data_IF_117830670594
#
_entry.id   IF_117830670594
#
_cell.length_a   1.000
_cell.length_b   1.000
_cell.length_c   1.000
_cell.angle_alpha   90.00
_cell.angle_beta   90.00
_cell.angle_gamma   90.00
#
_symmetry.space_group_name_H-M   'P 1'
#
loop_
_entity.id
_entity.type
_entity.pdbx_description
1 polymer ?
#
# COMPACT_ATOMS: atom_id res chain seq x y z
N UNK A 1 11.49 -5.91 47.28
CA UNK A 1 11.93 -6.09 46.03
C UNK A 1 10.99 -5.98 45.28
N UNK A 2 10.75 -5.29 43.50
CA UNK A 2 10.19 -5.11 42.58
C UNK A 2 11.32 -6.18 41.89
N UNK A 3 11.45 -7.41 41.40
CA UNK A 3 12.07 -7.67 40.10
C UNK A 3 11.20 -6.90 38.81
N UNK A 4 12.52 -6.08 37.98
CA UNK A 4 11.97 -5.55 37.03
C UNK A 4 12.24 -6.82 36.37
N UNK A 5 11.18 -7.31 35.44
CA UNK A 5 10.86 -7.48 34.00
C UNK A 5 12.08 -7.59 33.34
N UNK A 6 12.57 -7.72 32.75
CA UNK A 6 13.35 -7.33 31.09
C UNK A 6 12.61 -7.11 30.40
N UNK A 7 12.69 -5.77 29.87
CA UNK A 7 11.76 -4.58 28.80
C UNK A 7 11.86 -5.97 27.79
N UNK A 8 11.10 -6.50 27.01
CA UNK A 8 11.08 -7.46 25.91
C UNK A 8 12.22 -6.85 24.27
N UNK A 9 11.75 -5.01 24.19
CA UNK A 9 12.20 -4.83 23.47
C UNK A 9 13.42 -3.89 23.03
N UNK A 10 13.60 -3.94 24.65
CA UNK A 10 15.10 -3.93 24.85
C UNK A 10 16.19 -4.97 24.72
N UNK A 11 16.18 -6.21 24.75
CA UNK A 11 16.15 -7.43 24.67
C UNK A 11 15.92 -7.53 23.39
N UNK A 12 15.50 -7.53 22.57
CA UNK A 12 15.28 -7.82 20.97
C UNK A 12 16.11 -6.95 20.21
N UNK A 13 16.46 -4.91 20.61
CA UNK A 13 16.98 -4.10 20.12
C UNK A 13 18.41 -4.86 20.58
N UNK A 14 18.67 -5.58 21.49
CA UNK A 14 20.06 -5.93 21.91
C UNK A 14 20.57 -7.61 21.08
N UNK A 15 19.60 -7.94 20.45
CA UNK A 15 19.99 -9.00 19.78
C UNK A 15 19.66 -8.48 18.23
N UNK A 16 19.14 -7.42 17.72
CA UNK A 16 19.30 -6.86 16.60
C UNK A 16 20.84 -6.33 16.38
N UNK A 17 21.25 -5.42 17.01
CA UNK A 17 22.58 -5.04 17.25
C UNK A 17 23.79 -6.13 17.11
N UNK A 18 23.49 -7.14 17.48
CA UNK A 18 24.18 -7.95 17.75
C UNK A 18 24.09 -8.76 16.41
N UNK A 19 23.42 -8.94 15.64
CA UNK A 19 22.83 -9.41 14.54
C UNK A 19 23.61 -8.70 13.59
N UNK A 20 24.09 -9.92 12.35
CA UNK A 20 24.59 -9.54 11.09
C UNK A 20 23.40 -8.66 10.35
N UNK A 21 23.58 -7.85 9.90
CA UNK A 21 22.44 -6.78 8.99
C UNK A 21 22.83 -7.06 7.43
N UNK A 22 22.32 -7.61 6.27
CA UNK A 22 23.02 -7.50 5.27
C UNK A 22 23.23 -6.14 4.55
N UNK A 23 24.51 -6.11 3.91
CA UNK A 23 25.02 -5.13 3.39
C UNK A 23 24.48 -5.20 1.90
N UNK A 24 23.41 -5.89 1.06
CA UNK A 24 23.35 -5.82 0.11
C UNK A 24 23.16 -4.13 -0.62
N UNK A 25 23.12 -3.28 -0.06
CA UNK A 25 23.06 -1.87 -0.88
C UNK A 25 21.05 -1.90 -1.19
N UNK A 26 20.33 -2.48 -0.40
CA UNK A 26 18.85 -2.66 -0.35
C UNK A 26 18.91 -1.31 0.53
N UNK A 27 18.47 -0.04 0.34
CA UNK A 27 18.39 1.30 1.26
C UNK A 27 17.12 0.75 1.95
N UNK A 28 17.37 1.20 3.17
CA UNK A 28 16.15 0.87 4.46
C UNK A 28 15.62 2.63 4.25
N UNK A 29 15.19 2.92 3.08
CA UNK A 29 14.36 4.16 2.89
C UNK A 29 13.54 4.15 1.76
N UNK A 30 12.58 4.92 2.45
CA UNK A 30 11.34 4.18 0.97
C UNK A 30 11.71 5.67 -0.32
N UNK A 31 11.13 5.47 -0.74
CA UNK A 31 11.10 6.38 -2.35
C UNK A 31 11.32 7.58 -2.32
N UNK A 32 11.07 8.41 -0.97
CA UNK A 32 10.67 9.54 -0.72
C UNK A 32 11.99 10.06 0.49
N UNK A 33 12.92 9.03 0.64
CA UNK A 33 13.93 9.53 1.62
C UNK A 33 13.40 9.47 3.24
N UNK A 34 12.34 8.55 3.56
CA UNK A 34 12.03 8.35 4.95
C UNK A 34 12.74 7.38 5.05
N UNK A 35 13.59 7.00 6.25
CA UNK A 35 13.92 6.04 7.31
C UNK A 35 12.92 5.15 7.60
N UNK A 36 13.24 3.72 7.36
CA UNK A 36 12.35 3.38 7.98
C UNK A 36 13.22 2.07 9.14
N UNK A 37 12.59 2.60 10.50
CA UNK A 37 12.97 1.67 11.58
C UNK A 37 12.14 0.27 11.30
N UNK A 38 13.47 -0.75 11.99
CA UNK A 38 13.32 -1.98 11.75
C UNK A 38 12.63 -2.68 12.20
N UNK A 39 11.58 -2.34 13.47
CA UNK A 39 10.58 -2.64 14.02
C UNK A 39 9.89 -1.43 14.27
N UNK A 40 8.33 -1.40 13.85
CA UNK A 40 7.29 -0.70 14.14
C UNK A 40 6.35 -1.64 15.70
N UNK A 41 6.05 -0.61 16.66
CA UNK A 41 5.09 -1.31 17.35
C UNK A 41 4.05 -0.23 17.75
N UNK A 42 2.97 -1.21 18.66
CA UNK A 42 1.98 -0.86 19.11
C UNK A 42 2.18 0.64 20.02
N UNK A 43 3.52 1.00 19.97
CA UNK A 43 3.76 2.21 20.98
C UNK A 43 3.76 3.14 19.83
N UNK A 44 4.01 2.89 18.53
CA UNK A 44 4.68 3.77 17.09
C UNK A 44 3.52 4.17 16.65
N UNK A 45 2.23 3.61 17.21
CA UNK A 45 1.14 4.66 17.22
C UNK A 45 0.55 5.89 17.41
N UNK A 46 0.51 6.48 15.93
CA UNK A 46 -0.28 7.93 17.17
C UNK A 46 -0.99 7.63 18.05
N UNK A 47 -1.85 8.06 18.85
CA UNK A 47 -2.45 8.22 20.05
C UNK A 47 -3.22 8.68 19.52
N UNK A 48 -4.09 8.75 18.04
CA UNK A 48 -5.23 9.59 17.58
C UNK A 48 -6.39 8.91 18.12
N UNK A 49 -7.61 10.05 18.33
CA UNK A 49 -9.10 9.59 18.52
C UNK A 49 -9.62 8.43 17.39
N UNK A 50 -10.38 7.46 17.97
CA UNK A 50 -10.89 6.65 17.45
C UNK A 50 -11.52 7.04 15.83
N UNK A 51 -11.11 7.39 14.38
CA UNK A 51 -11.09 7.92 13.39
C UNK A 51 -12.29 6.81 12.43
N UNK A 52 -13.30 7.40 12.49
CA UNK A 52 -14.57 6.70 11.74
C UNK A 52 -14.62 7.40 10.27
N UNK A 53 -14.60 6.11 9.44
CA UNK A 53 -15.17 6.68 7.73
C UNK A 53 -15.93 7.62 7.45
N UNK A 54 -15.85 8.65 6.81
CA UNK A 54 -16.53 9.39 6.12
C UNK A 54 -16.85 10.55 7.53
N UNK A 55 -16.30 10.62 8.24
CA UNK A 55 -15.97 11.88 9.28
C UNK A 55 -14.46 12.41 9.28
N UNK A 56 -14.87 13.55 9.32
CA UNK A 56 -13.42 14.75 9.69
C UNK A 56 -12.24 13.92 10.83
N UNK A 57 -11.26 13.71 10.51
CA UNK A 57 -10.15 14.36 9.49
C UNK A 57 -10.11 13.29 8.34
N UNK A 58 -10.85 11.98 8.18
CA UNK A 58 -11.23 11.50 6.56
C UNK A 58 -9.78 10.86 6.29
N UNK A 59 -8.75 10.30 7.11
CA UNK A 59 -7.61 9.57 7.29
C UNK A 59 -8.15 8.01 6.50
N UNK A 60 -9.13 7.83 6.97
CA UNK A 60 -9.88 6.54 6.59
C UNK A 60 -10.94 6.36 5.15
N UNK A 61 -10.73 7.41 4.82
CA UNK A 61 -11.41 7.52 3.54
C UNK A 61 -13.04 8.57 3.74
N UNK A 62 -13.36 9.21 2.16
CA UNK A 62 -14.26 10.47 2.44
C UNK A 62 -15.97 9.57 2.91
N UNK A 63 -15.63 8.27 2.61
CA UNK A 63 -17.18 8.19 2.61
C UNK A 63 -17.55 6.80 3.35
N UNK A 64 -18.50 6.37 4.07
CA UNK A 64 -18.48 5.85 5.02
C UNK A 64 -18.63 4.62 4.85
N UNK A 65 -19.50 4.07 3.79
CA UNK A 65 -19.37 2.49 3.22
C UNK A 65 -18.05 2.28 2.57
N UNK A 66 -16.53 3.18 1.88
CA UNK A 66 -15.94 3.08 0.91
C UNK A 66 -16.26 2.33 -0.12
N UNK A 67 -15.35 1.03 -0.13
CA UNK A 67 -15.69 0.33 -1.56
C UNK A 67 -16.64 -0.89 -1.33
N UNK A 68 -17.51 -1.12 -0.21
CA UNK A 68 -18.23 -1.90 -0.03
C UNK A 68 -19.64 -1.47 -0.53
N UNK A 69 -19.75 0.18 -0.82
CA UNK A 69 -20.81 0.96 -1.15
C UNK A 69 -20.93 0.88 -3.18
N UNK A 70 -19.65 1.87 -3.26
CA UNK A 70 -18.83 1.24 -4.98
C UNK A 70 -17.67 1.53 -5.37
N UNK A 71 -17.30 0.46 -5.91
CA UNK A 71 -16.50 0.22 -6.00
C UNK A 71 -15.38 1.58 -6.64
N UNK A 72 -13.39 1.34 -6.18
CA UNK A 72 -13.39 2.84 -7.00
C UNK A 72 -12.97 1.95 -9.03
N UNK A 73 -13.46 3.11 -9.73
CA UNK A 73 -13.52 3.69 -10.95
C UNK A 73 -12.27 3.09 -11.73
N UNK A 74 -11.98 2.15 -12.39
CA UNK A 74 -11.05 1.69 -12.95
C UNK A 74 -10.70 2.60 -14.56
N UNK A 75 -9.84 3.71 -14.28
CA UNK A 75 -9.79 4.40 -15.72
C UNK A 75 -8.28 3.78 -16.33
N UNK A 76 -8.40 3.73 -17.36
CA UNK A 76 -7.47 3.44 -18.28
C UNK A 76 -7.00 4.59 -19.48
N UNK A 77 -5.84 5.04 -18.63
CA UNK A 77 -4.93 6.45 -19.71
C UNK A 77 -4.62 5.22 -20.88
N UNK A 78 -5.37 5.57 -21.77
CA UNK A 78 -5.01 4.86 -23.37
C UNK A 78 -4.30 6.16 -24.40
N UNK A 79 -3.49 6.29 -24.35
CA UNK A 79 -3.65 7.58 -25.83
C UNK A 79 -2.26 6.51 -26.81
N UNK A 80 -2.38 6.44 -27.56
CA UNK A 80 -2.18 5.55 -29.05
C UNK A 80 -1.21 6.77 -29.78
N UNK A 81 -0.28 6.66 -29.86
CA UNK A 81 0.71 7.45 -30.20
C UNK A 81 0.38 7.25 -31.72
N UNK A 82 0.18 6.36 -32.45
CA UNK A 82 0.10 5.95 -34.14
C UNK A 82 -1.51 6.19 -34.19
N UNK A 83 -1.61 6.80 -35.81
CA UNK A 83 -2.85 7.00 -36.09
C UNK A 83 -3.44 6.03 -36.78
N UNK A 84 -2.97 4.72 -36.57
CA UNK A 84 -3.36 3.64 -37.15
C UNK A 84 -4.59 3.17 -36.96
N UNK A 85 -5.61 2.61 -37.80
CA UNK A 85 -6.76 2.20 -37.50
C UNK A 85 -6.95 0.61 -36.33
N UNK A 86 -6.88 1.00 -35.02
CA UNK A 86 -7.01 -0.27 -34.43
C UNK A 86 -8.52 -1.02 -34.54
N UNK A 87 -9.21 -0.61 -36.12
CA UNK A 87 -10.46 -1.61 -36.66
C UNK A 87 -10.02 -2.61 -36.97
N UNK A 88 -9.67 -4.15 -35.63
CA UNK A 88 -10.06 -4.82 -36.03
C UNK A 88 -11.73 -5.43 -35.56
N UNK A 89 -13.13 -4.94 -37.20
CA UNK A 89 -14.50 -5.18 -36.78
C UNK A 89 -14.50 -6.16 -35.57
N UNK A 90 -14.94 -6.12 -34.89
CA UNK A 90 -15.68 -7.58 -34.05
C UNK A 90 -16.72 -8.32 -34.75
N UNK A 91 -16.53 -8.95 -35.49
CA UNK A 91 -17.15 -10.56 -36.75
C UNK A 91 -18.27 -10.13 -35.55
N UNK A 92 -19.36 -9.67 -36.06
CA UNK A 92 -20.61 -9.18 -35.18
C UNK A 92 -21.65 -10.20 -35.67
N UNK A 93 -21.52 -10.76 -36.54
CA UNK A 93 -22.40 -12.20 -36.65
C UNK A 93 -21.71 -13.43 -38.01
N UNK A 94 -21.88 -14.58 -38.24
CA UNK A 94 -21.07 -15.82 -38.40
C UNK A 94 -21.69 -16.04 -39.92
N UNK A 95 -22.69 -14.85 -40.61
CA UNK A 95 -23.42 -15.28 -42.06
C UNK A 95 -22.53 -14.20 -43.13
N UNK A 96 -21.86 -13.19 -42.60
CA UNK A 96 -21.07 -12.41 -43.98
C UNK A 96 -19.97 -13.16 -43.68
N UNK A 97 -18.95 -14.00 -43.06
CA UNK A 97 -17.93 -14.56 -43.58
C UNK A 97 -17.54 -15.45 -45.02
N UNK A 98 -17.68 -14.75 -46.16
CA UNK A 98 -17.34 -14.81 -47.03
C UNK A 98 -16.25 -14.84 -48.24
N UNK A 99 -14.98 -15.21 -47.80
CA UNK A 99 -14.01 -15.10 -48.59
C UNK A 99 -13.22 -13.46 -48.67
#
# INVERSE_FOLDING_TARGET
>A
MKVRARDPKQAWREEFESSAVREDGIETSTISGVPLKPLYTSEDLPRSAEEFPGQFPYTRGIHPSGYRGRLWTMRQFGVTSTSWPTGRPACRSRSTCRR
#
